data_IF_748816911054
#
_entry.id   IF_748816911054
#
_cell.length_a   1.000
_cell.length_b   1.000
_cell.length_c   1.000
_cell.angle_alpha   90.00
_cell.angle_beta   90.00
_cell.angle_gamma   90.00
#
_symmetry.space_group_name_H-M   'P 1'
#
loop_
_entity.id
_entity.type
_entity.pdbx_description
1 polymer ?
#
# COMPACT_ATOMS: atom_id res chain seq x y z
N UNK A 1 1.08 -5.73 -15.15
CA UNK A 1 0.50 -5.88 -13.69
C UNK A 1 1.06 -6.97 -13.00
N UNK A 2 1.82 -6.73 -12.14
CA UNK A 2 1.79 -8.25 -11.26
C UNK A 2 1.14 -8.15 -9.88
N UNK A 3 0.05 -9.40 -9.79
CA UNK A 3 -0.65 -9.19 -8.47
C UNK A 3 -0.24 -10.16 -7.50
N UNK A 4 0.19 -10.09 -6.33
CA UNK A 4 0.74 -10.85 -5.73
C UNK A 4 0.26 -10.21 -4.17
N UNK A 5 0.41 -11.61 -3.15
CA UNK A 5 -0.28 -11.88 -1.90
C UNK A 5 1.04 -11.87 -1.03
N UNK A 6 0.96 -11.49 0.08
CA UNK A 6 1.71 -11.70 1.74
C UNK A 6 0.79 -11.90 2.66
N UNK A 7 1.41 -13.12 3.71
CA UNK A 7 0.89 -12.93 4.82
C UNK A 7 1.28 -11.84 6.14
N UNK A 8 0.63 -10.67 6.63
CA UNK A 8 1.20 -9.96 7.79
C UNK A 8 0.27 -10.30 9.07
N UNK A 9 0.62 -11.06 9.76
CA UNK A 9 -0.01 -11.30 10.87
C UNK A 9 -1.17 -12.61 10.80
N UNK A 10 -0.81 -13.26 9.91
CA UNK A 10 -2.27 -14.56 9.53
C UNK A 10 -3.11 -13.53 8.71
N UNK A 11 -3.13 -12.64 8.41
CA UNK A 11 -4.22 -11.91 7.21
C UNK A 11 -3.27 -12.07 6.44
N UNK A 12 -3.88 -11.97 4.87
CA UNK A 12 -3.55 -12.08 3.25
C UNK A 12 -3.91 -10.90 2.81
N UNK A 13 -2.71 -10.38 2.27
CA UNK A 13 -2.62 -8.73 1.84
C UNK A 13 -2.72 -8.72 0.48
N UNK A 14 -3.37 -8.33 -0.47
CA UNK A 14 -3.44 -8.38 -1.63
C UNK A 14 -2.54 -7.06 -1.96
N UNK A 15 -1.32 -7.32 -2.88
CA UNK A 15 -0.63 -6.10 -3.79
C UNK A 15 -0.70 -5.90 -4.93
N UNK A 16 -0.19 -5.02 -5.65
CA UNK A 16 0.43 -5.08 -7.22
C UNK A 16 1.85 -4.12 -7.19
N UNK A 17 2.62 -5.13 -8.20
CA UNK A 17 3.66 -4.51 -8.01
C UNK A 17 3.90 -4.46 -9.88
N UNK A 18 4.31 -3.02 -10.38
CA UNK A 18 4.80 -2.98 -11.85
C UNK A 18 6.41 -2.16 -11.32
N UNK A 19 6.73 -2.15 -13.10
CA UNK A 19 8.17 -1.56 -13.03
C UNK A 19 9.48 -2.39 -11.93
N UNK A 20 10.54 -1.88 -12.72
CA UNK A 20 11.96 -1.95 -12.75
C UNK A 20 12.95 -1.23 -12.01
N UNK A 21 12.68 -0.17 -11.96
CA UNK A 21 13.72 1.02 -11.28
C UNK A 21 13.63 0.27 -10.03
N UNK A 22 15.31 1.46 -9.34
CA UNK A 22 14.92 0.88 -8.18
C UNK A 22 14.21 1.98 -7.23
N UNK A 23 13.77 2.58 -7.47
CA UNK A 23 13.10 3.76 -6.80
C UNK A 23 11.76 3.22 -6.84
N UNK A 24 11.20 3.19 -5.78
CA UNK A 24 10.34 2.28 -4.69
C UNK A 24 9.21 3.62 -4.69
N UNK A 25 7.83 3.32 -5.55
CA UNK A 25 7.13 4.18 -4.84
C UNK A 25 5.46 3.70 -4.45
N UNK A 26 5.10 3.85 -3.51
CA UNK A 26 3.92 3.53 -2.57
C UNK A 26 2.71 4.00 -2.85
N UNK A 27 2.07 3.55 -3.70
CA UNK A 27 0.17 4.34 -3.71
C UNK A 27 -0.78 3.63 -2.80
N UNK A 28 -1.47 4.52 -1.87
CA UNK A 28 -2.31 3.97 -0.88
C UNK A 28 -3.82 4.50 -0.82
N UNK A 29 -4.63 3.95 -1.23
CA UNK A 29 -5.99 4.39 -1.81
C UNK A 29 -6.90 4.63 -0.75
N UNK A 30 -7.95 5.28 -0.66
CA UNK A 30 -8.90 5.88 0.03
C UNK A 30 -10.06 4.65 0.88
N UNK A 31 -10.42 5.49 1.94
CA UNK A 31 -11.48 4.49 2.28
C UNK A 31 -12.78 4.57 1.42
N UNK A 32 -13.18 2.71 1.30
CA UNK A 32 -13.52 2.25 0.34
C UNK A 32 -13.00 1.80 -0.61
N UNK A 33 -12.20 1.90 -1.14
CA UNK A 33 -11.68 1.90 -2.01
C UNK A 33 -10.49 0.43 -2.08
N UNK A 34 -9.71 0.44 -3.53
CA UNK A 34 -8.80 -0.61 -3.39
C UNK A 34 -8.01 -0.37 -4.15
N UNK A 35 -6.60 -1.20 -4.64
CA UNK A 35 -5.47 -0.89 -5.59
C UNK A 35 -6.08 -0.66 -6.78
N UNK A 36 -7.23 -0.83 -6.98
CA UNK A 36 -7.68 -0.66 -8.27
C UNK A 36 -8.08 0.99 -8.81
N UNK A 37 -7.98 1.40 -7.63
CA UNK A 37 -8.38 3.20 -7.49
C UNK A 37 -7.14 3.87 -8.85
N UNK A 38 -6.04 2.99 -8.72
CA UNK A 38 -4.55 3.39 -9.49
C UNK A 38 -4.41 2.59 -10.53
N UNK A 39 -5.15 1.72 -11.20
CA UNK A 39 -4.78 1.21 -12.42
C UNK A 39 -4.56 1.65 -13.85
N UNK A 40 -5.32 2.97 -13.60
CA UNK A 40 -5.06 3.98 -15.07
C UNK A 40 -3.63 4.63 -15.29
N UNK A 41 -3.24 4.70 -13.68
CA UNK A 41 -2.05 5.81 -13.24
C UNK A 41 -0.61 4.77 -13.26
N UNK A 42 -1.27 3.35 -12.88
CA UNK A 42 0.22 2.86 -12.83
C UNK A 42 1.54 2.53 -14.16
N UNK A 43 0.86 2.19 -15.01
CA UNK A 43 1.42 1.96 -16.32
C UNK A 43 2.49 3.90 -16.54
N UNK A 44 2.03 4.68 -16.36
CA UNK A 44 2.27 5.98 -15.70
C UNK A 44 3.50 6.44 -15.26
N UNK A 45 3.48 5.80 -13.87
CA UNK A 45 4.17 5.98 -12.90
C UNK A 45 5.45 5.03 -13.43
N UNK A 46 5.14 3.16 -13.59
CA UNK A 46 6.36 2.36 -13.72
C UNK A 46 7.36 2.45 -14.66
N UNK A 47 7.29 3.27 -15.45
CA UNK A 47 7.75 4.06 -16.40
C UNK A 47 8.92 4.52 -15.28
N UNK A 48 9.13 5.16 -14.72
CA UNK A 48 10.36 5.99 -13.46
C UNK A 48 9.96 5.17 -12.27
N UNK A 49 9.62 4.25 -11.73
CA UNK A 49 8.94 4.00 -10.22
C UNK A 49 9.12 2.42 -10.13
N UNK A 50 9.35 1.61 -9.48
CA UNK A 50 8.79 0.52 -8.88
C UNK A 50 7.74 0.58 -8.12
N UNK A 51 6.62 0.64 -9.02
CA UNK A 51 5.12 1.10 -7.60
C UNK A 51 4.26 -0.19 -7.53
N UNK A 52 4.25 0.17 -5.97
CA UNK A 52 3.62 -0.78 -5.17
C UNK A 52 2.28 -0.40 -5.02
N UNK A 53 1.36 -1.28 -4.84
CA UNK A 53 -0.14 -0.73 -4.38
C UNK A 53 -0.86 -1.55 -3.68
N UNK A 54 -0.93 -1.57 -2.26
CA UNK A 54 -1.87 -2.72 -1.52
C UNK A 54 -3.23 -2.51 -1.62
N UNK A 55 -3.86 -3.34 -1.19
CA UNK A 55 -5.43 -3.27 -0.77
C UNK A 55 -4.62 -3.15 0.76
N UNK A 56 -5.14 -2.08 0.89
CA UNK A 56 -5.01 -1.85 2.55
C UNK A 56 -5.68 -3.20 3.47
N UNK A 57 -5.55 -3.36 4.78
CA UNK A 57 -6.10 -4.64 5.39
C UNK A 57 -7.51 -3.76 5.90
N UNK A 58 -8.25 -5.04 5.33
CA UNK A 58 -10.05 -4.35 6.08
C UNK A 58 -10.00 -4.16 4.65
N UNK A 59 -9.58 -4.08 3.21
CA UNK A 59 -9.99 -3.31 2.16
C UNK A 59 -9.60 -4.18 0.65
N UNK A 60 -10.47 -3.88 -0.24
CA UNK A 60 -10.53 -4.60 -1.26
C UNK A 60 -10.38 -6.07 -1.18
N UNK A 61 -9.07 -6.75 -2.00
CA UNK A 61 -9.39 -8.37 -1.97
C UNK A 61 -8.46 -9.04 -0.74
N UNK A 62 -8.13 -7.56 0.35
CA UNK A 62 -7.38 -8.26 1.59
C UNK A 62 -7.47 -8.68 2.45
N UNK A 63 -7.34 -9.58 3.68
CA UNK A 63 -8.32 -9.78 4.51
C UNK A 63 -9.18 -8.53 5.83
N UNK A 64 -10.09 -9.11 6.42
CA UNK A 64 -10.45 -7.83 6.37
C UNK A 64 -10.69 -8.29 8.21
N UNK A 65 -10.20 -8.11 9.21
CA UNK A 65 -10.30 -9.02 10.73
C UNK A 65 -11.04 -7.84 11.57
N UNK A 66 -11.91 -8.31 12.34
CA UNK A 66 -12.55 -7.39 13.23
C UNK A 66 -11.94 -6.53 14.31
N UNK A 67 -11.62 -5.52 13.77
CA UNK A 67 -10.46 -4.05 14.48
C UNK A 67 -11.32 -3.27 14.33
N UNK A 68 -10.74 -2.34 15.37
CA UNK A 68 -10.89 -0.56 15.14
C UNK A 68 -9.83 -0.15 13.49
N UNK A 69 -10.39 0.52 12.57
CA UNK A 69 -9.18 0.82 11.56
C UNK A 69 -9.34 2.02 11.72
N UNK A 70 -8.12 2.65 12.61
CA UNK A 70 -7.87 3.89 12.90
C UNK A 70 -6.63 3.96 11.84
N UNK A 71 -6.64 5.45 11.49
CA UNK A 71 -5.34 6.06 10.88
C UNK A 71 -4.22 5.27 11.30
N UNK A 72 -3.56 5.22 12.81
CA UNK A 72 -2.69 4.86 13.06
C UNK A 72 -2.25 2.81 13.13
N UNK A 73 -3.85 2.44 13.24
CA UNK A 73 -3.46 1.06 12.82
C UNK A 73 -3.09 0.66 11.26
N UNK A 74 -3.27 2.07 10.50
CA UNK A 74 -3.25 1.69 8.73
C UNK A 74 -1.84 1.86 8.57
N UNK A 75 -1.61 3.03 9.44
CA UNK A 75 -0.17 3.30 9.34
C UNK A 75 0.84 2.39 9.95
N UNK A 76 0.35 1.73 11.20
CA UNK A 76 1.60 0.44 11.09
C UNK A 76 1.35 -0.69 10.19
N UNK A 77 0.34 -0.89 9.72
CA UNK A 77 0.00 -1.58 8.75
C UNK A 77 1.08 -1.70 7.63
N UNK A 78 1.02 -0.32 7.05
CA UNK A 78 1.90 0.20 6.23
C UNK A 78 3.54 0.04 6.34
N UNK A 79 3.55 -0.08 7.30
CA UNK A 79 5.14 -0.18 8.35
C UNK A 79 5.46 -1.58 8.28
N UNK A 80 4.61 -2.74 8.84
CA UNK A 80 4.75 -4.15 8.55
C UNK A 80 4.92 -4.70 7.29
N UNK A 81 4.15 -4.09 6.00
CA UNK A 81 4.00 -4.49 4.85
C UNK A 81 5.46 -3.87 4.44
N UNK A 82 5.65 -3.02 4.54
CA UNK A 82 6.80 -2.72 3.76
C UNK A 82 7.87 -3.61 4.09
N UNK A 83 8.28 -3.46 5.27
CA UNK A 83 9.05 -4.60 6.43
C UNK A 83 9.23 -5.76 5.50
N UNK A 84 7.87 -6.38 5.32
CA UNK A 84 7.78 -7.72 4.69
C UNK A 84 8.09 -8.31 3.60
N UNK A 85 7.71 -6.85 2.57
CA UNK A 85 7.86 -6.90 1.26
C UNK A 85 9.71 -6.49 1.28
N UNK A 86 10.33 -6.09 2.18
CA UNK A 86 12.00 -5.85 2.26
C UNK A 86 12.39 -4.28 1.40
N UNK A 87 11.50 -3.72 1.92
CA UNK A 87 11.19 -1.77 1.36
C UNK A 87 11.46 -0.78 2.50
N UNK A 88 12.97 -0.34 2.33
CA UNK A 88 12.94 0.59 3.07
C UNK A 88 12.90 2.08 2.90
N UNK A 89 12.86 2.37 1.40
CA UNK A 89 13.24 3.91 0.84
C UNK A 89 12.15 3.71 -0.16
N UNK A 90 11.44 4.84 0.10
CA UNK A 90 10.19 4.79 -0.95
C UNK A 90 9.96 6.28 -1.13
N UNK A 91 9.17 6.67 -2.19
CA UNK A 91 8.20 8.07 -2.28
C UNK A 91 6.87 7.54 -1.99
N UNK A 92 6.16 8.07 -1.05
CA UNK A 92 3.94 7.49 -1.21
C UNK A 92 3.74 8.74 -1.53
N UNK A 93 2.48 8.60 -2.68
CA UNK A 93 1.19 9.18 -2.78
C UNK A 93 -0.19 8.38 -2.34
N UNK A 94 -0.74 9.12 -1.26
CA UNK A 94 -2.03 9.01 -0.84
C UNK A 94 -3.22 9.38 -0.99
N UNK A 95 -4.19 9.17 -1.27
CA UNK A 95 -5.77 9.65 -1.64
C UNK A 95 -6.66 9.68 -0.62
N UNK A 96 -7.06 10.87 -0.14
CA UNK A 96 -8.57 11.13 1.09
C UNK A 96 -7.88 10.33 2.16
N UNK A 97 -8.07 9.32 2.77
CA UNK A 97 -7.96 8.37 3.50
C UNK A 97 -6.42 7.95 4.15
N UNK A 98 -6.25 7.89 2.46
CA UNK A 98 -4.85 7.15 2.16
C UNK A 98 -3.50 8.33 2.39
N UNK A 99 -4.19 9.33 2.21
CA UNK A 99 -3.23 10.36 2.11
C UNK A 99 -2.81 11.00 3.63
N UNK A 100 -3.91 10.69 4.95
CA UNK A 100 -4.01 10.91 6.11
C UNK A 100 -2.88 9.62 6.34
N UNK A 101 -3.31 8.63 5.81
CA UNK A 101 -2.28 7.30 6.55
C UNK A 101 -0.93 7.58 5.83
N UNK A 102 -0.75 7.78 4.89
CA UNK A 102 0.45 8.39 4.22
C UNK A 102 1.53 9.38 5.47
N UNK A 103 0.59 10.47 5.72
CA UNK A 103 1.47 11.36 6.56
C UNK A 103 1.53 11.14 8.11
N UNK A 104 0.57 9.82 8.39
CA UNK A 104 0.83 9.55 9.87
C UNK A 104 2.47 8.42 9.79
N UNK A 105 2.18 7.92 8.71
CA UNK A 105 3.62 6.63 8.84
C UNK A 105 4.89 7.84 8.34
N UNK A 106 4.67 9.20 7.52
CA UNK A 106 6.13 9.24 7.25
C UNK A 106 6.39 10.24 8.81
N UNK A 107 5.58 10.32 9.58
CA UNK A 107 6.08 10.95 10.42
C UNK A 107 6.45 10.04 11.60
N UNK A 108 6.08 8.91 12.25
CA UNK A 108 6.43 7.85 12.75
C UNK A 108 7.85 7.55 12.03
N UNK A 109 8.02 7.42 10.57
CA UNK A 109 9.01 6.58 10.26
C UNK A 109 10.09 7.68 9.68
#
# INVERSE_FOLDING_TARGET
MVEKSIKINDNKIRYIIEGESKQNLLLIHGLGASSERWENVIPYFSKNYRVIVPDLIGFGLSDKPMVDYTTDYLADFISEFLDEIGVDSLSIIGSSLGGQIAAEFAYNN
#
